data_IF_228557740803
#
_entry.id   IF_228557740803
#
_cell.length_a   1.000
_cell.length_b   1.000
_cell.length_c   1.000
_cell.angle_alpha   90.00
_cell.angle_beta   90.00
_cell.angle_gamma   90.00
#
_symmetry.space_group_name_H-M   'P 1'
#
loop_
_entity.id
_entity.type
_entity.pdbx_description
1 polymer ?
#
# COMPACT_ATOMS: atom_id res chain seq x y z
N UNK A 1 -11.63 16.91 -0.30
CA UNK A 1 -10.49 16.70 -0.46
C UNK A 1 -11.01 15.02 -0.97
N UNK A 2 -10.11 14.37 -2.03
CA UNK A 2 -10.17 12.80 -2.55
C UNK A 2 -8.91 12.41 -1.73
N UNK A 3 -9.30 10.83 -1.07
CA UNK A 3 -7.80 10.11 -0.68
C UNK A 3 -7.85 8.99 -1.87
N UNK A 4 -6.46 9.11 -2.23
CA UNK A 4 -6.08 8.08 -3.29
C UNK A 4 -5.19 7.10 -2.87
N UNK A 5 -5.92 5.39 -2.47
CA UNK A 5 -5.22 4.88 -1.43
C UNK A 5 -4.36 3.89 -3.18
N UNK A 6 -3.04 4.26 -2.95
CA UNK A 6 -2.53 3.23 -4.12
C UNK A 6 -1.59 2.46 -2.90
N UNK A 7 -1.33 1.19 -4.19
CA UNK A 7 -0.19 0.16 -4.26
C UNK A 7 0.36 -0.78 -5.43
N UNK A 8 1.84 -0.89 -5.12
CA UNK A 8 2.55 -1.23 -6.46
C UNK A 8 3.19 -3.17 -6.85
N UNK A 9 2.82 -3.71 -7.50
CA UNK A 9 3.56 -5.04 -7.44
C UNK A 9 4.93 -4.55 -8.07
N UNK A 10 5.70 -5.27 -7.55
CA UNK A 10 7.35 -5.49 -8.42
C UNK A 10 7.82 -6.84 -8.97
N UNK A 11 8.93 -6.17 -9.82
CA UNK A 11 9.67 -7.35 -10.22
C UNK A 11 10.96 -6.95 -10.44
N UNK A 12 11.88 -8.04 -9.80
CA UNK A 12 13.03 -7.53 -9.89
C UNK A 12 14.21 -7.72 -11.42
N UNK A 13 14.75 -6.52 -11.60
CA UNK A 13 15.60 -6.28 -12.88
C UNK A 13 16.54 -8.08 -13.00
N UNK A 14 16.67 -8.04 -14.13
CA UNK A 14 17.62 -9.09 -14.93
C UNK A 14 18.81 -8.68 -14.42
N UNK A 15 20.08 -9.51 -14.40
CA UNK A 15 21.03 -9.44 -13.46
C UNK A 15 22.26 -9.01 -14.91
N UNK A 16 21.62 -9.12 -15.76
CA UNK A 16 22.31 -7.97 -16.96
C UNK A 16 23.18 -6.71 -16.66
N UNK A 17 21.43 -5.68 -16.33
CA UNK A 17 21.74 -4.87 -16.21
C UNK A 17 21.76 -4.41 -14.88
N UNK A 18 23.81 -4.54 -14.60
CA UNK A 18 24.59 -4.27 -13.67
C UNK A 18 24.43 -2.66 -13.25
N UNK A 19 24.44 -1.56 -13.95
CA UNK A 19 24.28 -0.21 -13.66
C UNK A 19 22.87 0.50 -13.27
N UNK A 20 22.13 -0.29 -14.37
CA UNK A 20 20.42 -0.01 -13.83
C UNK A 20 20.17 -0.23 -12.02
N UNK A 21 20.62 -1.37 -12.21
CA UNK A 21 20.19 -1.90 -10.87
C UNK A 21 21.10 -1.28 -9.55
N UNK A 22 22.06 -0.45 -9.84
CA UNK A 22 22.33 0.29 -9.02
C UNK A 22 21.34 1.74 -8.53
N UNK A 23 20.90 1.80 -9.27
CA UNK A 23 19.74 3.02 -9.15
C UNK A 23 18.57 2.27 -8.23
N UNK A 24 17.82 1.14 -9.33
CA UNK A 24 16.97 0.59 -8.88
C UNK A 24 16.41 -0.69 -9.09
N UNK A 25 16.51 -1.66 -8.09
CA UNK A 25 16.88 -3.12 -8.76
C UNK A 25 15.17 -3.99 -8.50
N UNK A 26 14.20 -3.20 -9.07
CA UNK A 26 12.60 -3.28 -9.26
C UNK A 26 11.95 -2.80 -10.30
N UNK A 27 10.96 -3.05 -10.88
CA UNK A 27 10.44 -2.38 -11.72
C UNK A 27 8.70 -2.58 -11.17
N UNK A 28 8.13 -1.57 -11.12
CA UNK A 28 6.78 -2.03 -11.14
C UNK A 28 6.25 -2.61 -12.15
N UNK A 29 4.70 -3.46 -12.15
CA UNK A 29 4.54 -4.63 -12.71
C UNK A 29 2.87 -4.42 -12.64
N UNK A 30 2.79 -4.02 -11.32
CA UNK A 30 1.21 -3.43 -11.30
C UNK A 30 0.34 -2.11 -10.68
N UNK A 31 0.21 -1.35 -10.88
CA UNK A 31 -0.17 -0.01 -10.14
C UNK A 31 -1.80 -0.87 -9.70
N UNK A 32 -2.34 -1.01 -8.41
CA UNK A 32 -3.75 -0.83 -7.77
C UNK A 32 -3.80 0.47 -6.94
N UNK A 33 -5.11 0.98 -7.06
CA UNK A 33 -5.58 2.15 -6.54
C UNK A 33 -6.95 2.70 -6.24
N UNK A 34 -7.54 2.79 -4.79
CA UNK A 34 -8.96 3.01 -4.88
C UNK A 34 -9.18 4.67 -4.27
N UNK A 35 -10.05 5.43 -4.97
CA UNK A 35 -10.16 6.62 -4.36
C UNK A 35 -11.40 6.73 -4.02
N UNK A 36 -11.18 7.43 -2.54
CA UNK A 36 -11.96 7.62 -1.64
C UNK A 36 -12.55 9.25 -1.54
N UNK A 37 -14.05 9.75 -1.31
CA UNK A 37 -14.35 11.02 -0.97
C UNK A 37 -13.72 11.61 0.62
N UNK A 38 -14.47 12.45 0.24
CA UNK A 38 -14.71 13.66 2.08
C UNK A 38 -14.73 12.82 3.08
N UNK A 39 -15.62 11.67 3.10
CA UNK A 39 -16.55 10.89 3.66
C UNK A 39 -15.63 9.75 3.81
N UNK A 40 -14.50 9.22 3.42
CA UNK A 40 -13.72 7.95 3.45
C UNK A 40 -14.78 6.97 2.43
N UNK A 41 -15.85 7.19 1.64
CA UNK A 41 -16.61 6.03 0.67
C UNK A 41 -15.76 6.12 -0.68
N UNK A 42 -15.55 5.00 -0.71
CA UNK A 42 -15.15 4.20 -2.27
C UNK A 42 -15.86 5.13 -2.83
N UNK A 43 -15.66 5.80 -4.81
CA UNK A 43 -15.98 6.26 -5.48
C UNK A 43 -15.24 6.02 -6.85
N UNK A 44 -14.56 5.38 -6.28
CA UNK A 44 -13.64 4.47 -8.33
C UNK A 44 -12.33 3.62 -8.14
N UNK A 45 -12.15 2.51 -8.68
CA UNK A 45 -10.69 2.12 -8.92
C UNK A 45 -10.23 2.22 -10.01
N UNK A 46 -8.99 1.84 -9.99
CA UNK A 46 -7.74 1.76 -10.81
C UNK A 46 -6.96 0.81 -10.94
N UNK A 47 -6.77 -0.20 -11.96
CA UNK A 47 -6.09 -1.04 -12.21
C UNK A 47 -5.22 -0.95 -13.68
N UNK A 48 -3.78 -1.27 -13.50
CA UNK A 48 -2.88 -1.37 -14.79
C UNK A 48 -1.94 -2.39 -14.41
N UNK A 49 -1.65 -3.28 -15.34
CA UNK A 49 -0.13 -3.92 -15.36
C UNK A 49 0.36 -2.77 -16.40
N UNK A 50 2.11 -3.04 -15.75
CA UNK A 50 2.81 -2.56 -16.53
C UNK A 50 4.11 -3.65 -17.16
N UNK A 51 4.67 -3.02 -18.32
CA UNK A 51 5.37 -4.16 -18.97
C UNK A 51 6.59 -3.78 -18.27
N UNK A 52 7.66 -4.67 -17.94
CA UNK A 52 8.76 -3.96 -17.49
C UNK A 52 10.00 -4.07 -18.58
N UNK A 53 10.76 -3.28 -18.31
CA UNK A 53 11.71 -2.71 -19.48
C UNK A 53 12.80 -3.28 -19.41
N UNK A 54 13.16 -3.67 -18.07
CA UNK A 54 14.56 -4.31 -17.94
C UNK A 54 14.81 -5.58 -17.29
N UNK A 55 13.52 -6.53 -17.15
CA UNK A 55 12.93 -7.85 -16.88
C UNK A 55 12.68 -8.37 -18.36
N UNK A 56 13.04 -9.63 -18.51
CA UNK A 56 12.54 -10.69 -19.90
C UNK A 56 11.38 -11.38 -19.23
N UNK A 57 11.32 -11.98 -18.21
CA UNK A 57 10.33 -12.84 -17.59
C UNK A 57 10.10 -12.23 -16.32
N UNK A 58 8.51 -12.54 -15.80
CA UNK A 58 8.41 -12.38 -14.17
C UNK A 58 8.84 -13.47 -13.23
N UNK A 59 9.46 -13.25 -12.54
CA UNK A 59 10.05 -13.96 -11.62
C UNK A 59 8.80 -15.08 -10.95
N UNK A 60 9.16 -16.62 -11.14
CA UNK A 60 8.40 -17.78 -10.32
C UNK A 60 7.95 -17.10 -9.10
N UNK A 61 8.95 -17.13 -8.56
CA UNK A 61 8.50 -16.35 -6.85
C UNK A 61 8.16 -14.80 -6.66
N UNK A 62 7.79 -14.01 -7.67
CA UNK A 62 6.90 -13.05 -7.82
C UNK A 62 5.67 -13.73 -8.16
N UNK A 63 5.38 -14.50 -9.17
CA UNK A 63 3.97 -15.07 -9.92
C UNK A 63 3.33 -15.54 -8.89
N UNK A 64 3.96 -16.50 -8.21
CA UNK A 64 3.76 -17.22 -6.49
C UNK A 64 2.84 -16.41 -6.08
N UNK A 65 3.80 -15.30 -5.93
CA UNK A 65 3.19 -14.15 -4.64
C UNK A 65 2.09 -13.46 -5.00
N UNK A 66 2.20 -12.68 -6.07
CA UNK A 66 1.38 -11.33 -6.88
C UNK A 66 0.34 -12.05 -7.91
N UNK A 67 0.78 -13.92 -8.63
CA UNK A 67 -0.07 -14.15 -9.32
C UNK A 67 0.19 -13.59 -10.96
N UNK A 68 0.88 -12.62 -11.17
CA UNK A 68 0.92 -11.61 -12.34
C UNK A 68 1.98 -12.96 -13.05
N UNK A 69 2.17 -13.23 -14.29
CA UNK A 69 2.76 -13.64 -15.02
C UNK A 69 3.04 -13.16 -16.14
N UNK A 70 4.11 -12.91 -16.79
CA UNK A 70 4.90 -12.90 -18.14
C UNK A 70 3.86 -12.54 -19.26
N UNK A 71 3.26 -13.05 -19.61
CA UNK A 71 2.03 -13.22 -20.33
C UNK A 71 1.32 -11.70 -20.18
N UNK A 72 0.48 -11.70 -18.71
CA UNK A 72 -0.42 -10.66 -17.97
C UNK A 72 0.57 -9.16 -18.57
N UNK A 73 1.69 -9.41 -18.69
CA UNK A 73 2.11 -8.00 -18.73
C UNK A 73 2.66 -7.87 -19.73
N UNK A 74 2.91 -8.95 -20.85
CA UNK A 74 3.81 -8.80 -22.49
C UNK A 74 3.28 -7.47 -23.12
N UNK A 75 2.02 -7.58 -22.92
CA UNK A 75 0.80 -6.77 -23.82
C UNK A 75 0.38 -4.95 -23.04
N UNK A 76 0.68 -5.15 -21.86
CA UNK A 76 0.64 -3.79 -20.71
C UNK A 76 1.02 -2.81 -21.24
N UNK A 77 0.82 -1.32 -20.99
CA UNK A 77 1.72 -0.09 -20.72
C UNK A 77 3.32 -0.27 -20.57
N UNK A 78 4.09 0.24 -21.05
CA UNK A 78 5.18 0.78 -20.64
C UNK A 78 5.07 1.83 -19.45
N UNK A 79 5.93 1.78 -18.41
CA UNK A 79 6.12 2.85 -16.95
C UNK A 79 5.30 4.18 -17.76
N UNK A 80 5.57 4.68 -18.54
CA UNK A 80 5.38 6.14 -19.11
C UNK A 80 4.31 5.98 -18.98
N UNK A 81 3.45 5.39 -20.17
CA UNK A 81 1.81 5.14 -20.33
C UNK A 81 1.26 4.93 -19.04
N UNK A 82 1.86 4.04 -18.42
CA UNK A 82 0.97 3.54 -16.89
C UNK A 82 0.59 4.85 -16.28
N UNK A 83 2.18 5.30 -15.93
CA UNK A 83 1.69 6.48 -14.79
C UNK A 83 0.79 7.37 -15.56
N UNK A 84 1.12 8.04 -17.32
CA UNK A 84 -0.18 8.65 -17.60
C UNK A 84 -1.50 8.54 -17.15
N UNK A 85 -1.74 7.37 -17.48
CA UNK A 85 -3.21 6.54 -17.55
C UNK A 85 -3.56 6.85 -15.91
N UNK A 86 -2.66 6.09 -14.46
CA UNK A 86 -2.67 6.76 -13.26
C UNK A 86 -3.23 7.89 -13.02
N UNK A 87 -2.28 8.70 -13.08
CA UNK A 87 -2.68 10.50 -13.10
C UNK A 87 -3.78 10.88 -14.17
N UNK A 88 -3.85 10.70 -14.89
CA UNK A 88 -5.56 10.77 -15.64
C UNK A 88 -6.67 10.41 -15.04
N UNK A 89 -6.48 9.37 -14.67
CA UNK A 89 -7.41 8.82 -13.36
C UNK A 89 -7.30 9.09 -12.17
N UNK A 90 -6.50 9.75 -11.38
CA UNK A 90 -6.50 10.97 -10.29
C UNK A 90 -6.91 12.12 -10.40
N UNK A 91 -6.61 12.82 -11.78
CA UNK A 91 -7.44 13.85 -11.76
C UNK A 91 -8.86 13.82 -12.79
N UNK A 92 -9.61 12.60 -12.64
CA UNK A 92 -10.52 12.39 -13.29
C UNK A 92 -11.98 13.25 -12.47
N UNK A 93 -12.02 13.17 -11.19
CA UNK A 93 -12.56 13.76 -9.99
C UNK A 93 -12.24 15.41 -9.91
N UNK A 94 -12.84 16.22 -9.54
CA UNK A 94 -12.56 17.53 -9.09
C UNK A 94 -12.54 17.72 -7.91
N UNK A 95 -11.35 18.85 -7.34
CA UNK A 95 -11.28 19.01 -5.95
C UNK A 95 -9.61 18.07 -5.41
N UNK A 96 -9.12 18.70 -4.22
CA UNK A 96 -7.43 18.45 -4.21
C UNK A 96 -7.54 16.73 -3.68
N UNK A 97 -6.86 16.56 -3.77
CA UNK A 97 -6.22 14.98 -3.27
C UNK A 97 -5.15 14.68 -2.87
N UNK A 98 -5.15 13.97 -2.04
CA UNK A 98 -4.05 13.10 -1.26
C UNK A 98 -3.63 11.67 -1.57
N UNK A 99 -2.49 11.36 -1.95
CA UNK A 99 -2.01 9.90 -1.80
C UNK A 99 -1.68 9.24 -0.41
N UNK A 100 -2.19 8.37 -0.35
CA UNK A 100 -1.58 6.89 0.59
C UNK A 100 -0.77 5.92 0.22
N UNK A 101 -0.18 5.67 0.68
CA UNK A 101 0.37 4.16 0.52
C UNK A 101 0.44 3.54 1.86
N UNK A 102 0.07 1.68 2.22
CA UNK A 102 0.26 1.74 3.36
C UNK A 102 2.01 2.05 4.49
N UNK A 103 2.81 1.55 3.20
CA UNK A 103 4.16 2.20 3.58
C UNK A 103 4.63 3.13 2.87
N UNK A 104 6.17 4.05 3.56
CA UNK A 104 7.14 4.19 2.41
C UNK A 104 7.55 3.34 0.89
N UNK A 105 7.48 2.37 0.63
CA UNK A 105 8.18 1.42 -0.03
C UNK A 105 7.53 2.01 -1.54
N UNK A 106 6.43 2.41 -1.66
CA UNK A 106 5.66 2.43 -2.80
C UNK A 106 6.42 3.66 -3.44
N UNK A 107 6.14 5.02 -2.61
CA UNK A 107 6.56 6.05 -3.00
C UNK A 107 8.69 5.79 -3.30
N UNK A 108 9.22 5.31 -2.67
CA UNK A 108 10.84 4.93 -3.03
C UNK A 108 10.42 4.62 -3.83
N UNK A 109 9.77 3.25 -4.45
CA UNK A 109 9.99 2.67 -5.69
C UNK A 109 9.57 3.30 -7.06
N UNK A 110 8.67 4.56 -6.32
CA UNK A 110 8.14 5.05 -7.95
C UNK A 110 9.40 5.95 -8.02
N UNK A 111 10.10 6.61 -7.25
CA UNK A 111 11.29 7.76 -7.32
C UNK A 111 12.16 7.17 -7.89
N UNK A 112 12.80 5.87 -7.37
CA UNK A 112 13.45 4.92 -7.69
C UNK A 112 13.54 5.03 -9.40
N UNK A 113 12.34 4.38 -9.53
CA UNK A 113 12.35 3.97 -11.12
C UNK A 113 12.18 5.32 -11.95
N UNK A 114 11.53 6.46 -11.71
CA UNK A 114 11.59 7.98 -12.12
C UNK A 114 12.82 8.20 -12.41
N UNK A 115 14.18 7.67 -11.50
CA UNK A 115 15.32 7.76 -11.71
C UNK A 115 16.00 7.00 -12.53
N UNK A 116 15.78 5.65 -12.75
CA UNK A 116 16.11 4.68 -13.44
C UNK A 116 15.84 4.93 -14.96
N UNK A 117 14.61 5.57 -15.08
CA UNK A 117 13.65 5.72 -16.51
C UNK A 117 14.38 6.79 -17.25
N UNK A 118 14.89 7.71 -16.35
CA UNK A 118 15.22 9.20 -16.31
C UNK A 118 13.30 10.18 -17.25
N UNK A 119 12.59 9.48 -16.68
CA UNK A 119 11.20 9.82 -16.65
C UNK A 119 11.06 11.27 -16.54
N UNK A 120 10.77 12.08 -17.08
CA UNK A 120 10.20 13.44 -17.04
C UNK A 120 8.43 13.91 -16.52
N UNK A 121 8.80 13.95 -15.19
CA UNK A 121 7.28 14.03 -14.01
C UNK A 121 6.41 15.04 -14.34
N UNK A 122 5.26 15.48 -15.00
CA UNK A 122 3.98 16.24 -15.02
C UNK A 122 3.99 17.05 -13.84
N UNK A 123 3.74 18.43 -14.16
CA UNK A 123 3.19 19.26 -13.11
C UNK A 123 2.18 18.29 -12.28
N UNK A 124 1.13 17.35 -12.80
CA UNK A 124 0.00 16.49 -11.80
C UNK A 124 0.61 15.79 -11.14
N UNK A 125 1.73 14.80 -11.51
CA UNK A 125 2.50 14.13 -11.07
C UNK A 125 3.22 14.19 -9.77
N UNK A 126 3.89 15.40 -9.68
CA UNK A 126 4.62 16.28 -8.90
C UNK A 126 3.95 16.81 -7.99
N UNK A 127 2.37 16.97 -8.10
CA UNK A 127 1.41 17.33 -6.92
C UNK A 127 0.93 16.11 -6.61
N UNK A 128 0.89 14.97 -6.92
CA UNK A 128 0.84 13.24 -6.32
C UNK A 128 1.52 13.20 -5.24
N UNK A 129 3.29 12.99 -6.08
CA UNK A 129 4.61 12.98 -4.84
C UNK A 129 4.48 13.80 -3.53
N UNK A 130 4.68 14.95 -3.93
CA UNK A 130 4.59 16.43 -2.79
C UNK A 130 3.00 15.89 -1.44
N UNK A 131 1.99 15.50 -2.00
CA UNK A 131 1.07 15.49 -1.20
C UNK A 131 1.17 13.43 -1.05
N UNK A 132 2.10 12.95 -0.91
CA UNK A 132 1.87 11.07 -1.04
C UNK A 132 2.46 11.18 0.67
N UNK A 133 1.26 10.40 1.24
CA UNK A 133 2.09 10.22 2.78
C UNK A 133 1.92 8.83 3.09
N UNK A 134 2.84 7.99 4.13
CA UNK A 134 2.97 7.25 4.67
C UNK A 134 1.45 6.43 5.58
N UNK A 135 0.69 5.76 5.50
CA UNK A 135 -1.08 5.73 6.29
C UNK A 135 -0.30 4.48 7.42
N UNK A 136 0.75 4.24 7.33
CA UNK A 136 1.35 2.61 8.23
C UNK A 136 1.62 3.90 9.35
N UNK A 137 1.96 5.22 9.27
CA UNK A 137 2.65 5.89 10.25
C UNK A 137 2.01 6.25 11.23
N UNK A 138 0.68 7.08 10.64
CA UNK A 138 -0.64 7.19 11.30
C UNK A 138 -1.20 6.08 11.81
N UNK A 139 -1.30 4.96 11.53
CA UNK A 139 -2.07 3.64 11.96
C UNK A 139 -0.89 3.68 13.15
N UNK A 140 0.18 3.45 13.27
CA UNK A 140 0.97 3.54 14.31
C UNK A 140 0.85 3.93 15.67
N UNK A 141 0.94 5.16 15.33
CA UNK A 141 0.96 7.03 16.13
C UNK A 141 -0.60 6.57 17.04
N UNK A 142 -1.84 6.32 16.08
CA UNK A 142 -2.75 5.99 16.67
C UNK A 142 -3.25 4.68 17.71
N UNK A 143 -2.50 3.70 16.91
CA UNK A 143 -2.82 2.19 18.05
C UNK A 143 -1.95 2.63 19.22
N UNK A 144 -1.13 3.23 19.12
CA UNK A 144 -0.02 2.87 19.95
C UNK A 144 1.43 1.72 19.90
N UNK A 145 1.43 1.57 18.57
CA UNK A 145 2.51 0.53 18.33
C UNK A 145 3.94 1.04 18.10
N UNK A 146 4.94 0.06 19.21
CA UNK A 146 6.36 0.39 18.78
C UNK A 146 7.26 0.32 17.61
N UNK A 147 6.38 -0.45 17.01
CA UNK A 147 6.81 -0.98 15.67
C UNK A 147 6.15 -1.44 14.73
N UNK A 148 6.69 -0.96 13.56
CA UNK A 148 6.40 -1.65 11.92
C UNK A 148 5.34 -2.81 12.24
N UNK A 149 4.12 -2.74 11.61
CA UNK A 149 3.12 -3.92 11.32
C UNK A 149 3.05 -4.37 10.28
N UNK A 150 2.26 -5.26 9.66
CA UNK A 150 2.26 -5.60 7.94
C UNK A 150 0.73 -5.31 7.94
N UNK A 151 0.27 -5.10 6.73
CA UNK A 151 -1.41 -4.82 6.56
C UNK A 151 -2.36 -5.76 6.68
N UNK A 152 -1.57 -7.14 6.59
CA UNK A 152 -2.44 -8.56 7.30
C UNK A 152 -2.64 -8.38 8.21
N UNK A 153 -1.53 -8.06 9.25
CA UNK A 153 -2.03 -8.03 10.88
C UNK A 153 -2.62 -6.96 11.23
N UNK A 154 -2.50 -5.45 10.65
CA UNK A 154 -3.33 -4.21 10.98
C UNK A 154 -4.87 -4.83 10.62
N UNK A 155 -5.06 -5.19 9.79
CA UNK A 155 -6.88 -6.39 9.56
C UNK A 155 -6.90 -6.49 10.54
N UNK A 156 -6.11 -8.00 11.12
CA UNK A 156 -6.25 -8.62 12.28
C UNK A 156 -6.71 -7.92 12.99
N UNK A 157 -6.05 -6.81 13.62
CA UNK A 157 -6.17 -6.06 14.83
C UNK A 157 -7.36 -5.42 14.87
N UNK A 158 -8.44 -5.09 13.34
CA UNK A 158 -9.14 -4.84 13.68
C UNK A 158 -10.80 -5.51 13.10
N UNK A 159 -9.80 -6.54 13.84
CA UNK A 159 -11.02 -7.68 13.52
C UNK A 159 -11.65 -8.41 11.91
N UNK A 160 -11.02 -7.75 11.41
CA UNK A 160 -11.30 -8.08 9.41
C UNK A 160 -10.16 -9.13 9.06
N UNK A 161 -10.86 -9.58 7.95
CA UNK A 161 -10.02 -10.79 7.31
C UNK A 161 -10.06 -10.26 5.63
N UNK A 162 -8.33 -10.26 5.22
CA UNK A 162 -8.16 -9.75 3.86
C UNK A 162 -9.38 -10.29 2.91
N UNK A 163 -9.67 -8.97 1.98
CA UNK A 163 -10.65 -9.22 0.82
C UNK A 163 -9.67 -9.36 0.08
N UNK A 164 -10.04 -10.04 -0.87
CA UNK A 164 -9.01 -10.77 -2.14
C UNK A 164 -7.72 -11.57 -1.80
N UNK A 165 -6.90 -11.21 -2.85
CA UNK A 165 -5.51 -11.99 -2.72
C UNK A 165 -4.49 -11.26 -2.30
N UNK A 166 -3.72 -11.44 -1.44
CA UNK A 166 -2.80 -10.77 -0.77
C UNK A 166 -1.66 -10.71 -2.27
N UNK A 167 -0.83 -9.29 -2.16
CA UNK A 167 -0.24 -9.14 -3.04
C UNK A 167 -0.87 -9.27 -4.22
N UNK A 168 -1.84 -8.59 -4.48
CA UNK A 168 -2.57 -8.09 -5.57
C UNK A 168 -3.09 -6.74 -5.16
N UNK A 169 -2.07 -5.96 -6.11
CA UNK A 169 -2.20 -4.29 -5.87
C UNK A 169 -3.33 -3.40 -5.51
N UNK A 170 -4.27 -3.81 -6.15
CA UNK A 170 -5.92 -3.61 -5.88
C UNK A 170 -6.24 -4.10 -4.64
N UNK A 171 -6.36 -5.41 -4.14
CA UNK A 171 -6.67 -5.57 -2.89
C UNK A 171 -6.04 -5.24 -1.84
N UNK A 172 -4.87 -4.68 -1.79
CA UNK A 172 -3.76 -4.26 -0.85
C UNK A 172 -4.28 -2.95 -0.66
N UNK A 173 -4.83 -2.39 -1.98
CA UNK A 173 -5.10 -0.85 -1.87
C UNK A 173 -6.42 -0.47 -0.89
N UNK A 174 -7.29 -1.64 -1.63
CA UNK A 174 -8.66 -1.78 -1.21
C UNK A 174 -8.64 -1.56 0.41
N UNK A 175 -7.68 -2.82 1.02
CA UNK A 175 -7.98 -3.10 2.14
C UNK A 175 -6.86 -2.38 3.10
N UNK A 176 -6.15 -1.44 2.74
CA UNK A 176 -5.68 -0.30 3.17
C UNK A 176 -6.39 1.43 3.20
N UNK A 177 -7.15 0.93 2.66
CA UNK A 177 -8.64 2.08 2.32
C UNK A 177 -9.76 1.87 3.32
N UNK A 178 -10.01 0.91 3.47
CA UNK A 178 -10.93 -0.14 4.30
C UNK A 178 -10.29 0.49 5.84
N UNK A 179 -9.00 0.53 6.38
CA UNK A 179 -8.13 0.56 7.39
C UNK A 179 -8.31 1.94 7.79
N UNK A 180 -8.19 2.89 6.38
CA UNK A 180 -8.24 3.86 6.43
C UNK A 180 -9.10 4.77 7.04
N UNK A 181 -10.49 4.64 6.27
CA UNK A 181 -11.52 4.59 6.87
C UNK A 181 -12.18 4.58 8.35
N UNK A 182 -11.97 3.41 8.84
CA UNK A 182 -11.94 2.75 10.24
C UNK A 182 -11.01 4.03 11.35
N UNK A 183 -9.63 4.18 10.55
CA UNK A 183 -8.78 5.20 11.35
C UNK A 183 -9.07 6.04 11.92
N UNK A 184 -9.72 6.53 10.53
CA UNK A 184 -10.24 8.08 10.46
C UNK A 184 -11.69 8.64 10.82
N UNK A 185 -12.45 7.34 11.07
CA UNK A 185 -13.73 7.58 11.86
C UNK A 185 -14.18 6.80 12.96
N UNK A 186 -14.49 7.61 14.21
CA UNK A 186 -13.98 7.73 15.47
C UNK A 186 -14.92 6.63 15.92
N UNK A 187 -16.17 6.42 15.33
CA UNK A 187 -17.25 5.59 15.95
C UNK A 187 -16.52 3.82 15.31
N UNK A 188 -15.91 4.19 14.17
CA UNK A 188 -15.53 2.91 13.39
C UNK A 188 -14.02 2.75 14.30
N UNK A 189 -13.44 3.25 14.71
CA UNK A 189 -12.17 2.77 15.83
C UNK A 189 -12.32 2.72 16.94
N UNK A 190 -13.23 2.94 17.88
CA UNK A 190 -14.03 2.56 18.75
C UNK A 190 -14.50 0.75 18.96
N UNK A 191 -15.29 0.85 17.58
CA UNK A 191 -16.23 -0.57 17.31
C UNK A 191 -14.73 -1.47 16.99
N UNK A 192 -14.09 -1.30 16.40
CA UNK A 192 -12.66 -2.21 15.81
C UNK A 192 -11.39 -2.25 15.85
N UNK A 193 -10.76 -0.81 16.76
CA UNK A 193 -9.36 -0.71 17.37
C UNK A 193 -9.30 -0.22 18.46
N UNK A 194 -10.31 -0.05 19.04
CA UNK A 194 -10.61 0.55 20.95
C UNK A 194 -9.48 -0.65 21.52
N UNK A 195 -9.89 -2.04 21.67
CA UNK A 195 -9.50 -3.15 22.50
C UNK A 195 -8.10 -3.53 22.26
N UNK A 196 -7.80 -3.45 21.05
CA UNK A 196 -6.44 -3.52 20.62
C UNK A 196 -5.55 -2.39 21.27
N UNK A 197 -5.97 -1.27 20.89
CA UNK A 197 -5.01 -0.09 21.56
C UNK A 197 -4.94 -0.08 22.86
N UNK A 198 -6.28 -0.37 23.91
CA UNK A 198 -6.04 -0.49 25.48
C UNK A 198 -5.25 -1.66 25.86
N UNK A 199 -5.45 -3.12 25.09
CA UNK A 199 -4.07 -3.96 25.21
C UNK A 199 -3.06 -2.99 25.50
N UNK A 200 -2.60 -2.93 24.21
CA UNK A 200 -1.04 -2.27 24.11
C UNK A 200 -0.87 -0.93 25.10
N UNK A 201 -1.65 -0.43 25.54
CA UNK A 201 -1.24 0.94 26.61
C UNK A 201 -0.91 0.05 27.81
N UNK A 202 -2.00 -1.32 28.55
CA UNK A 202 -1.66 -1.67 29.71
C UNK A 202 -0.43 -2.67 29.61
N UNK A 203 -0.09 -3.29 28.19
CA UNK A 203 1.67 -3.62 28.06
C UNK A 203 2.25 -2.43 28.56
N UNK A 204 1.99 -1.63 27.94
CA UNK A 204 2.89 0.09 28.30
C UNK A 204 3.40 0.02 29.58
N UNK A 205 2.34 -0.30 30.53
CA UNK A 205 2.67 -0.04 32.05
C UNK A 205 3.18 -0.93 32.55
N UNK A 206 2.65 -2.69 32.01
CA UNK A 206 3.16 -3.34 33.00
C UNK A 206 4.09 -4.05 32.86
N UNK A 207 5.25 -3.33 32.25
CA UNK A 207 6.72 -3.71 31.89
C UNK A 207 7.91 -3.16 33.37
N UNK A 208 7.19 -3.07 34.81
CA UNK A 208 7.52 -3.04 35.30
C UNK A 208 7.51 -4.26 36.58
N UNK A 209 6.69 -5.53 36.25
CA UNK A 209 6.52 -6.20 36.60
C UNK A 209 6.21 -7.59 35.73
N UNK A 210 7.47 -8.28 35.41
CA UNK A 210 7.10 -9.38 34.70
C UNK A 210 6.46 -9.92 34.68
N UNK A 211 5.50 -10.91 33.35
CA UNK A 211 4.79 -11.41 33.03
C UNK A 211 4.42 -11.19 31.78
N UNK A 212 4.92 -12.77 30.93
CA UNK A 212 4.71 -12.47 29.71
C UNK A 212 3.35 -13.10 29.53
N UNK A 213 2.31 -12.24 28.66
CA UNK A 213 1.03 -12.87 28.36
C UNK A 213 0.93 -12.97 26.89
N UNK A 214 1.12 -13.85 26.07
CA UNK A 214 0.79 -14.42 24.84
C UNK A 214 -0.30 -13.69 24.02
N UNK A 215 -0.19 -12.86 23.44
CA UNK A 215 -2.01 -12.12 22.90
C UNK A 215 -2.70 -13.36 22.82
N UNK A 216 -2.44 -14.37 21.87
CA UNK A 216 -3.19 -15.38 21.34
C UNK A 216 -4.25 -15.53 22.42
N UNK A 217 -4.22 -15.92 23.56
CA UNK A 217 -4.82 -15.66 24.92
C UNK A 217 -6.42 -14.81 24.84
N UNK A 218 -5.85 -13.48 24.57
CA UNK A 218 -7.02 -12.40 24.49
C UNK A 218 -8.36 -12.85 23.31
N UNK A 219 -8.19 -12.77 22.26
CA UNK A 219 -9.15 -13.13 21.44
C UNK A 219 -9.86 -14.30 21.13
N UNK A 220 -9.89 -15.62 21.76
CA UNK A 220 -10.43 -16.51 22.03
C UNK A 220 -11.69 -16.34 22.96
N UNK A 221 -11.14 -15.44 23.66
CA UNK A 221 -12.64 -14.94 24.57
C UNK A 221 -13.32 -14.54 23.87
N UNK A 222 -13.65 -13.85 22.84
CA UNK A 222 -14.62 -12.74 22.26
C UNK A 222 -15.03 -13.61 20.85
N UNK A 223 -14.94 -14.79 20.52
CA UNK A 223 -15.55 -15.40 19.20
C UNK A 223 -17.01 -16.40 20.14
#
# INVERSE_FOLDING_TARGET
MRYIIVDFEMNKLDKQYKEERKICCQEIIEIGAVMLNDRHQEISRFRTYVKPQYAEEIRRNITRLTGITTEMVAEAPIFSEAMKQFTDWCFSFEGECQVQAWSDNDLQQLLAEIALKNYKVSENQTELIENWNNFQDEYIEKIGFERVVSLEKALYYAGLDFEGQQHDALSDAANTAELLRIVRNQHLFEEHLQVAKEALETKSLGNTLGSMFEFSGLLETIA
#
